data_IF_173905550098
#
_entry.id   IF_173905550098
#
_cell.length_a   1.000
_cell.length_b   1.000
_cell.length_c   1.000
_cell.angle_alpha   90.00
_cell.angle_beta   90.00
_cell.angle_gamma   90.00
#
_symmetry.space_group_name_H-M   'P 1'
#
loop_
_entity.id
_entity.type
_entity.pdbx_description
1 polymer ?
#
# COMPACT_ATOMS: atom_id res chain seq x y z
N UNK A 1 -45.08 19.83 49.79
CA UNK A 1 -44.42 19.47 48.88
C UNK A 1 -44.86 19.61 47.90
N UNK A 2 -44.17 21.06 47.27
CA UNK A 2 -44.40 21.46 45.72
C UNK A 2 -44.03 20.72 44.68
N UNK A 3 -44.49 19.42 44.40
CA UNK A 3 -44.17 18.67 43.38
C UNK A 3 -44.56 19.51 41.55
N UNK A 4 -43.05 20.31 41.59
CA UNK A 4 -42.64 21.44 40.65
C UNK A 4 -42.85 20.67 38.85
N UNK A 5 -44.05 21.11 38.54
CA UNK A 5 -44.11 20.55 37.01
C UNK A 5 -42.58 21.07 36.01
N UNK A 6 -41.67 20.42 36.04
CA UNK A 6 -40.42 20.54 34.93
C UNK A 6 -40.87 21.23 33.50
N UNK A 7 -40.63 22.55 33.68
CA UNK A 7 -41.27 22.92 32.45
C UNK A 7 -40.98 22.49 30.88
N UNK A 8 -41.93 21.83 30.53
CA UNK A 8 -41.81 20.87 29.10
C UNK A 8 -40.60 21.71 28.33
N UNK A 9 -40.50 22.82 28.17
CA UNK A 9 -39.11 23.66 27.15
C UNK A 9 -37.66 23.08 27.93
N UNK A 10 -37.26 23.21 29.71
CA UNK A 10 -36.03 22.74 29.64
C UNK A 10 -36.04 21.30 29.66
N UNK A 11 -36.55 20.33 29.82
CA UNK A 11 -36.73 18.74 29.00
C UNK A 11 -36.04 18.87 27.84
N UNK A 12 -37.03 19.35 26.66
CA UNK A 12 -36.85 19.24 25.33
C UNK A 12 -35.53 20.49 25.39
N UNK A 13 -34.75 20.97 25.92
CA UNK A 13 -33.29 21.05 25.66
C UNK A 13 -32.77 20.59 26.01
N UNK A 14 -32.81 19.91 27.21
CA UNK A 14 -31.62 18.46 27.46
C UNK A 14 -31.85 17.31 26.95
N UNK A 15 -32.73 16.89 26.12
CA UNK A 15 -32.41 15.99 25.16
C UNK A 15 -32.13 16.22 23.65
N UNK A 16 -32.26 17.91 23.56
CA UNK A 16 -31.60 18.25 22.00
C UNK A 16 -30.10 18.48 22.59
N UNK A 17 -29.51 18.96 23.48
CA UNK A 17 -28.02 18.60 24.13
C UNK A 17 -27.64 17.52 24.36
N UNK A 18 -28.37 16.60 24.77
CA UNK A 18 -27.39 14.99 24.55
C UNK A 18 -27.54 14.71 23.64
N UNK A 19 -28.27 14.67 22.54
CA UNK A 19 -28.68 14.20 21.49
C UNK A 19 -27.29 14.59 20.31
N UNK A 20 -26.95 16.02 20.69
CA UNK A 20 -26.06 16.75 19.76
C UNK A 20 -24.03 16.18 20.47
N UNK A 21 -24.89 16.22 21.77
CA UNK A 21 -23.62 15.45 22.13
C UNK A 21 -23.23 13.56 22.04
N UNK A 22 -23.94 13.06 21.58
CA UNK A 22 -23.83 11.54 21.26
C UNK A 22 -23.61 11.63 19.83
N UNK A 23 -24.01 12.81 18.90
CA UNK A 23 -23.26 12.88 17.78
C UNK A 23 -22.11 13.51 17.20
N UNK A 24 -21.57 13.95 18.01
CA UNK A 24 -20.10 14.48 18.65
C UNK A 24 -19.03 13.46 18.65
N UNK A 25 -19.49 12.60 20.15
CA UNK A 25 -18.64 11.84 20.43
C UNK A 25 -18.88 10.42 19.32
N UNK A 26 -19.83 10.46 18.82
CA UNK A 26 -19.99 9.36 17.16
C UNK A 26 -19.05 9.75 16.11
N UNK A 27 -19.12 11.15 15.97
CA UNK A 27 -18.26 11.34 15.06
C UNK A 27 -16.80 11.66 15.40
N UNK A 28 -16.27 12.25 16.79
CA UNK A 28 -15.27 11.86 17.24
C UNK A 28 -14.26 10.80 17.19
N UNK A 29 -14.85 9.13 17.62
CA UNK A 29 -14.57 8.24 17.44
C UNK A 29 -14.14 7.88 15.96
N UNK A 30 -14.94 8.15 14.84
CA UNK A 30 -14.86 8.08 13.89
C UNK A 30 -13.67 8.45 13.35
N UNK A 31 -13.33 9.92 13.89
CA UNK A 31 -12.23 10.66 13.16
C UNK A 31 -11.05 9.88 13.96
N UNK A 32 -11.12 9.16 15.32
CA UNK A 32 -10.29 8.71 15.91
C UNK A 32 -9.65 7.32 15.29
N UNK A 33 -10.29 6.80 14.61
CA UNK A 33 -9.99 5.80 13.75
C UNK A 33 -9.01 5.93 12.75
N UNK A 34 -9.97 7.00 12.16
CA UNK A 34 -9.20 7.33 10.59
C UNK A 34 -7.33 7.59 10.92
N UNK A 35 -7.38 8.80 12.01
CA UNK A 35 -6.31 8.76 12.47
C UNK A 35 -5.14 7.88 12.73
N UNK A 36 -5.31 6.96 13.46
CA UNK A 36 -4.77 5.69 13.92
C UNK A 36 -4.60 4.82 12.60
N UNK A 37 -4.93 4.73 11.62
CA UNK A 37 -4.90 3.89 10.26
C UNK A 37 -3.99 4.59 9.61
N UNK A 38 -3.66 5.89 9.54
CA UNK A 38 -2.81 7.12 8.99
C UNK A 38 -1.55 6.79 9.45
N UNK A 39 -1.32 6.44 10.83
CA UNK A 39 -0.25 6.15 11.88
C UNK A 39 0.49 5.04 11.18
N UNK A 40 0.00 4.07 10.62
CA UNK A 40 0.90 2.60 10.58
C UNK A 40 1.64 2.74 8.84
N UNK A 41 0.56 3.17 8.22
CA UNK A 41 1.40 3.95 6.79
C UNK A 41 2.67 3.99 6.92
N UNK A 42 2.66 5.72 7.69
CA UNK A 42 3.75 6.35 7.74
C UNK A 42 4.83 6.10 8.97
N UNK A 43 4.50 4.84 9.93
CA UNK A 43 5.34 4.51 10.77
C UNK A 43 6.61 3.55 9.89
N UNK A 44 5.54 2.19 8.75
CA UNK A 44 6.44 1.79 7.58
C UNK A 44 7.33 2.82 6.83
N UNK A 45 6.83 3.52 6.81
CA UNK A 45 7.56 4.81 5.86
C UNK A 45 8.83 5.67 6.56
N UNK A 46 8.41 5.87 7.22
CA UNK A 46 9.71 5.96 8.60
C UNK A 46 10.51 5.01 8.79
N UNK A 47 10.06 4.04 8.91
CA UNK A 47 10.91 3.01 9.55
C UNK A 47 11.98 2.41 8.11
N UNK A 48 11.43 2.66 7.12
CA UNK A 48 12.05 2.48 5.59
C UNK A 48 13.49 3.74 5.36
N UNK A 49 12.34 4.89 5.83
CA UNK A 49 13.66 6.17 5.55
C UNK A 49 14.30 6.24 6.54
N UNK A 50 14.17 5.73 7.81
CA UNK A 50 15.54 5.33 8.88
C UNK A 50 16.43 4.49 8.51
N UNK A 51 16.07 3.10 8.08
CA UNK A 51 16.83 2.34 7.34
C UNK A 51 18.08 2.81 6.24
N UNK A 52 17.19 3.69 5.23
CA UNK A 52 18.12 4.28 4.26
C UNK A 52 18.87 5.34 4.66
N UNK A 53 18.29 6.15 5.78
CA UNK A 53 19.32 7.19 5.65
C UNK A 53 20.62 6.60 7.17
N UNK A 54 20.12 5.56 7.76
CA UNK A 54 21.15 5.26 8.92
C UNK A 54 22.43 4.82 7.96
N UNK A 55 22.36 4.57 6.72
CA UNK A 55 23.38 4.43 5.59
C UNK A 55 24.11 5.52 5.36
N UNK A 56 23.63 6.50 5.20
CA UNK A 56 24.04 7.83 4.22
C UNK A 56 25.33 8.21 5.36
N UNK A 57 24.98 8.06 6.89
CA UNK A 57 25.41 8.45 8.10
C UNK A 57 26.60 7.26 8.55
N UNK A 58 27.51 6.71 7.27
CA UNK A 58 28.57 5.47 7.97
C UNK A 58 29.17 6.19 8.84
N UNK A 59 29.03 6.49 10.22
CA UNK A 59 29.38 7.11 11.53
C UNK A 59 30.66 5.72 11.95
N UNK A 60 30.79 4.44 11.20
CA UNK A 60 31.51 3.67 11.40
C UNK A 60 33.13 3.95 11.17
N UNK A 61 33.41 5.29 10.04
CA UNK A 61 34.70 5.45 10.02
C UNK A 61 34.60 6.72 11.05
N UNK A 62 33.90 6.65 11.55
CA UNK A 62 34.02 8.02 12.68
C UNK A 62 34.28 7.93 14.23
N UNK A 63 33.64 6.77 14.38
CA UNK A 63 33.38 6.40 16.21
C UNK A 63 34.02 5.26 16.41
N UNK A 64 34.72 4.60 15.12
CA UNK A 64 35.56 3.27 15.75
C UNK A 64 35.13 2.39 16.07
N UNK A 65 35.43 1.21 15.15
CA UNK A 65 34.88 -0.62 15.43
C UNK A 65 34.16 -0.90 16.31
N UNK A 66 34.15 -0.06 17.62
CA UNK A 66 33.60 -0.76 19.23
C UNK A 66 31.99 -0.75 19.04
N UNK A 67 31.38 0.02 18.76
CA UNK A 67 29.60 -0.02 18.60
C UNK A 67 29.60 -1.00 17.35
N UNK A 68 29.40 -2.41 17.97
CA UNK A 68 28.32 -3.35 16.80
C UNK A 68 27.09 -2.10 16.94
N UNK A 69 26.95 -1.92 16.31
CA UNK A 69 25.77 -1.36 16.03
C UNK A 69 24.55 -2.70 15.68
N UNK A 70 24.04 -2.91 16.40
CA UNK A 70 22.94 -4.12 16.19
C UNK A 70 22.33 -3.76 14.70
N UNK A 71 22.30 -5.01 13.80
CA UNK A 71 21.52 -4.85 12.47
C UNK A 71 20.22 -3.96 12.61
N UNK A 72 20.07 -3.00 11.90
CA UNK A 72 18.88 -1.93 11.85
C UNK A 72 17.52 -3.25 12.27
N UNK A 73 17.27 -2.38 13.16
CA UNK A 73 15.77 -3.37 13.42
C UNK A 73 15.33 -3.53 11.93
N UNK A 74 14.25 -5.08 11.95
CA UNK A 74 13.52 -5.17 11.10
C UNK A 74 12.24 -3.95 10.66
N UNK A 75 12.28 -3.61 9.74
CA UNK A 75 11.31 -2.85 9.12
C UNK A 75 9.45 -2.84 9.41
N UNK A 76 9.28 -2.14 10.58
CA UNK A 76 7.93 -2.17 11.04
C UNK A 76 6.53 -1.75 9.79
N UNK A 77 6.56 -2.56 8.95
CA UNK A 77 5.40 -2.51 7.76
C UNK A 77 4.49 -3.93 8.00
N UNK A 78 3.33 -3.30 8.55
CA UNK A 78 2.28 -4.49 8.99
C UNK A 78 1.72 -4.55 7.35
N UNK A 79 1.54 -5.86 7.30
CA UNK A 79 0.88 -6.43 5.95
C UNK A 79 -1.23 -6.07 6.27
N UNK A 80 -1.38 -5.00 5.63
CA UNK A 80 -2.80 -4.88 5.35
C UNK A 80 -3.76 -5.99 4.99
N UNK A 81 -4.61 -6.04 6.00
CA UNK A 81 -5.36 -6.90 5.66
C UNK A 81 -6.86 -6.30 4.84
N UNK A 82 -6.78 -6.57 3.39
CA UNK A 82 -7.82 -6.21 2.53
C UNK A 82 -8.91 -7.05 2.46
N UNK A 83 -10.15 -7.04 2.46
CA UNK A 83 -11.26 -7.87 2.74
C UNK A 83 -12.53 -6.96 1.48
N UNK A 84 -12.35 -6.97 0.12
CA UNK A 84 -13.29 -6.43 -0.63
C UNK A 84 -14.53 -6.82 -0.72
N UNK A 85 -15.65 -6.38 -0.26
CA UNK A 85 -17.00 -6.44 -0.20
C UNK A 85 -17.89 -5.77 -1.27
N UNK A 86 -19.04 -6.66 -1.88
CA UNK A 86 -19.78 -6.33 -2.51
C UNK A 86 -20.42 -4.38 -2.00
N UNK A 87 -20.29 -3.52 -2.88
CA UNK A 87 -20.99 -2.55 -2.33
C UNK A 87 -22.57 -2.77 -2.22
N UNK A 88 -23.37 -1.97 -1.37
CA UNK A 88 -24.66 -2.49 -0.81
C UNK A 88 -25.39 -1.58 -2.30
N UNK A 89 -25.43 -1.06 -3.06
CA UNK A 89 -26.00 -0.42 -4.30
C UNK A 89 -25.54 0.23 -5.50
N UNK A 90 -26.01 0.39 -6.39
CA UNK A 90 -25.56 0.58 -7.38
C UNK A 90 -25.31 -0.40 -9.05
N UNK A 91 -25.34 0.38 -9.86
CA UNK A 91 -25.42 -0.93 -11.33
C UNK A 91 -24.53 -1.62 -10.89
N UNK A 92 -23.93 -2.70 -11.53
CA UNK A 92 -22.91 -3.76 -11.47
C UNK A 92 -21.41 -2.99 -12.13
N UNK A 93 -21.49 -2.22 -13.24
CA UNK A 93 -19.96 -1.65 -13.20
C UNK A 93 -19.89 -0.70 -12.84
N UNK A 94 -20.53 -0.17 -11.60
CA UNK A 94 -20.39 0.63 -11.26
C UNK A 94 -19.53 -0.04 -9.59
N UNK A 95 -20.20 -0.52 -9.14
CA UNK A 95 -19.71 -1.59 -8.41
C UNK A 95 -18.32 -2.35 -8.72
N UNK A 96 -18.47 -3.06 -9.61
CA UNK A 96 -16.84 -3.46 -10.66
C UNK A 96 -15.70 -2.39 -9.95
N UNK A 97 -16.10 -0.95 -10.81
CA UNK A 97 -15.41 0.07 -10.73
C UNK A 97 -14.76 0.58 -9.17
N UNK A 98 -15.54 0.36 -8.35
CA UNK A 98 -15.13 0.48 -6.71
C UNK A 98 -14.71 -0.55 -6.10
N UNK A 99 -14.55 -1.90 -6.99
CA UNK A 99 -13.72 -2.85 -6.36
C UNK A 99 -12.41 -2.78 -6.95
N UNK A 100 -12.51 -2.19 -8.41
CA UNK A 100 -10.80 -1.89 -9.01
C UNK A 100 -10.12 -0.77 -7.96
N UNK A 101 -11.01 0.74 -7.98
CA UNK A 101 -10.78 1.69 -7.16
C UNK A 101 -10.27 1.00 -6.06
N UNK A 102 -10.76 0.06 -5.12
CA UNK A 102 -10.30 -0.41 -3.82
C UNK A 102 -8.79 -1.03 -3.58
N UNK A 103 -8.33 -1.93 -5.22
CA UNK A 103 -6.73 -2.74 -5.31
C UNK A 103 -6.52 -1.28 -5.44
N UNK A 104 -6.50 -0.48 -6.78
CA UNK A 104 -5.46 0.22 -6.84
C UNK A 104 -5.46 1.62 -6.05
N UNK A 105 -6.17 1.46 -4.84
CA UNK A 105 -5.71 2.61 -4.18
C UNK A 105 -4.79 2.03 -2.88
N UNK A 106 -4.76 0.41 -2.39
CA UNK A 106 -4.23 -0.40 -2.24
C UNK A 106 -2.34 -0.44 -2.95
N UNK A 107 -2.21 -0.71 -4.13
CA UNK A 107 -1.39 -0.24 -4.55
C UNK A 107 -0.49 1.20 -4.78
N UNK A 108 -1.77 1.96 -4.53
CA UNK A 108 -0.89 3.68 -4.26
C UNK A 108 -0.61 3.73 -2.99
N UNK A 109 -1.22 3.29 -1.98
CA UNK A 109 -0.49 3.09 -0.16
C UNK A 109 0.38 2.54 -0.13
N UNK A 110 0.78 0.94 -1.28
CA UNK A 110 2.20 0.30 -0.81
C UNK A 110 3.54 1.08 -1.33
N UNK A 111 2.84 1.83 -3.11
CA UNK A 111 3.89 2.55 -3.16
C UNK A 111 4.38 4.34 -2.44
N UNK A 112 3.25 4.53 -1.70
CA UNK A 112 4.04 4.94 -0.51
C UNK A 112 4.74 4.69 0.47
N UNK A 113 4.09 3.99 0.93
CA UNK A 113 4.46 2.87 2.10
C UNK A 113 5.88 2.68 2.21
N UNK A 114 6.35 2.56 0.89
CA UNK A 114 8.22 2.40 -0.01
C UNK A 114 8.51 3.20 -0.16
N UNK A 115 8.32 4.27 0.08
CA UNK A 115 8.74 5.52 -0.46
C UNK A 115 8.97 6.14 -1.77
N UNK A 116 7.98 5.73 -2.81
CA UNK A 116 7.94 5.67 -3.95
C UNK A 116 8.93 6.00 -4.96
N UNK A 117 9.69 4.67 -4.97
CA UNK A 117 11.34 4.40 -5.24
C UNK A 117 12.08 5.29 -4.80
N UNK A 118 11.92 6.27 -4.23
CA UNK A 118 13.17 7.00 -3.86
C UNK A 118 14.32 6.41 -2.21
N UNK A 119 13.65 5.67 -2.12
CA UNK A 119 14.66 5.25 -0.88
C UNK A 119 15.41 3.90 -1.13
N UNK A 120 16.58 3.31 -1.18
CA UNK A 120 17.35 1.76 -1.16
C UNK A 120 17.61 1.82 0.01
N UNK A 121 16.14 1.06 0.89
CA UNK A 121 16.45 0.11 1.92
C UNK A 121 17.27 -1.04 2.58
N UNK A 122 17.99 -1.34 0.62
CA UNK A 122 18.63 -2.52 0.47
C UNK A 122 20.12 -2.12 -0.08
N UNK A 123 19.95 -1.52 -0.35
CA UNK A 123 22.15 -0.32 -0.46
C UNK A 123 22.97 -1.72 -0.26
N UNK A 124 22.86 -1.50 1.38
CA UNK A 124 24.33 -2.28 1.91
C UNK A 124 24.29 -3.48 2.09
N UNK A 125 23.37 -4.57 1.23
CA UNK A 125 23.55 -5.63 1.32
C UNK A 125 24.64 -5.91 0.49
N UNK A 126 25.62 -6.91 0.99
CA UNK A 126 26.78 -7.39 -0.36
C UNK A 126 26.11 -8.02 -0.95
N UNK A 127 24.96 -8.83 -1.04
CA UNK A 127 24.77 -9.50 -2.13
C UNK A 127 24.13 -8.71 -3.33
N UNK A 128 24.99 -8.69 -4.23
CA UNK A 128 24.44 -8.37 -5.58
C UNK A 128 23.25 -9.88 -6.04
N UNK A 129 22.05 -9.41 -7.23
CA UNK A 129 21.76 -10.39 -7.34
C UNK A 129 20.38 -10.58 -6.64
N UNK A 130 20.29 -10.37 -5.43
CA UNK A 130 19.19 -10.36 -4.37
C UNK A 130 18.00 -10.16 -4.48
N UNK A 131 16.57 -10.58 -4.94
CA UNK A 131 15.55 -10.04 -4.61
C UNK A 131 14.89 -9.82 -3.33
N UNK A 132 14.85 -8.34 -3.34
CA UNK A 132 13.64 -8.01 -1.58
C UNK A 132 12.78 -8.09 -1.87
N UNK A 133 11.54 -7.96 -0.77
CA UNK A 133 9.71 -7.97 -0.84
C UNK A 133 9.41 -7.60 0.08
N UNK A 134 8.62 -6.83 0.26
CA UNK A 134 7.84 -5.89 1.18
C UNK A 134 6.37 -6.19 0.89
N UNK A 135 5.59 -7.02 2.03
CA UNK A 135 4.55 -7.46 1.75
C UNK A 135 3.48 -6.18 2.38
N UNK A 136 2.71 -5.51 1.10
CA UNK A 136 2.03 -4.64 1.80
C UNK A 136 0.61 -4.88 1.72
N UNK A 137 -0.17 -5.63 1.38
CA UNK A 137 -0.77 -6.20 1.45
C UNK A 137 -1.60 -7.58 1.11
N UNK A 138 -2.59 -8.37 1.90
CA UNK A 138 -3.13 -9.31 1.76
C UNK A 138 -4.68 -9.17 1.28
N UNK A 139 -5.02 -9.28 -0.06
CA UNK A 139 -6.03 -8.82 -0.72
C UNK A 139 -6.96 -10.29 -0.63
N UNK A 140 -8.52 -10.02 -0.20
CA UNK A 140 -9.14 -11.38 -0.44
C UNK A 140 -10.38 -10.56 -0.51
N UNK A 141 -11.73 -11.61 -1.70
CA UNK A 141 -12.77 -11.47 -1.99
C UNK A 141 -13.97 -12.15 -1.16
N UNK A 142 -14.92 -11.36 -0.87
CA UNK A 142 -16.15 -11.83 -0.27
C UNK A 142 -16.95 -13.01 -1.46
N UNK A 143 -17.61 -14.10 -0.72
CA UNK A 143 -18.56 -14.74 -1.37
C UNK A 143 -19.22 -13.95 -2.50
N UNK A 144 -19.85 -13.13 -2.27
CA UNK A 144 -20.64 -12.13 -2.40
C UNK A 144 -19.92 -11.59 -4.22
N UNK A 145 -18.85 -11.19 -3.77
CA UNK A 145 -17.70 -10.52 -4.73
C UNK A 145 -17.19 -11.82 -6.13
N UNK A 146 -16.98 -13.10 -5.67
CA UNK A 146 -17.05 -13.78 -6.76
C UNK A 146 -18.01 -14.48 -7.24
N UNK A 147 -19.23 -14.75 -6.55
CA UNK A 147 -20.40 -14.77 -7.44
C UNK A 147 -20.88 -13.55 -8.46
N UNK A 148 -20.65 -12.28 -8.03
CA UNK A 148 -21.13 -11.41 -9.22
C UNK A 148 -20.01 -11.28 -10.07
N UNK A 149 -19.09 -11.36 -9.48
CA UNK A 149 -17.49 -11.11 -10.49
C UNK A 149 -16.92 -12.28 -10.59
N UNK A 150 -16.89 -12.90 -11.42
CA UNK A 150 -15.42 -14.29 -11.12
C UNK A 150 -14.39 -13.91 -11.55
N UNK A 151 -14.38 -13.19 -12.14
CA UNK A 151 -13.17 -12.29 -12.79
C UNK A 151 -13.43 -10.94 -12.70
N UNK A 152 -11.79 -10.15 -12.51
CA UNK A 152 -12.12 -8.54 -12.82
C UNK A 152 -11.14 -8.49 -14.21
N UNK A 153 -11.75 -7.98 -15.56
CA UNK A 153 -10.69 -7.75 -16.31
C UNK A 153 -10.37 -6.28 -16.53
N UNK A 154 -9.70 -6.30 -17.09
CA UNK A 154 -9.19 -4.52 -17.91
C UNK A 154 -8.90 -4.04 -16.56
N UNK A 155 -8.23 -4.99 -15.45
CA UNK A 155 -7.32 -4.02 -14.38
C UNK A 155 -6.48 -3.07 -14.84
N UNK A 156 -6.00 -3.48 -15.83
CA UNK A 156 -4.33 -3.00 -16.02
C UNK A 156 -4.90 -1.22 -16.31
N UNK A 157 -5.92 -1.28 -17.59
CA UNK A 157 -6.79 -0.04 -18.56
C UNK A 157 -7.52 0.69 -17.17
N UNK A 158 -8.06 0.21 -15.79
CA UNK A 158 -8.42 1.18 -15.25
C UNK A 158 -7.48 1.82 -14.61
N UNK A 159 -6.38 1.11 -14.15
CA UNK A 159 -5.02 2.11 -13.81
C UNK A 159 -4.71 3.17 -14.16
N UNK A 160 -4.60 2.46 -15.89
CA UNK A 160 -4.20 3.76 -16.54
C UNK A 160 -4.92 4.94 -16.67
N UNK A 161 -6.44 5.04 -16.79
CA UNK A 161 -7.35 6.38 -17.04
C UNK A 161 -7.97 6.54 -15.81
N UNK A 162 -7.94 6.21 -14.98
CA UNK A 162 -8.65 6.85 -13.88
C UNK A 162 -7.47 7.30 -12.64
N UNK A 163 -8.00 8.75 -12.67
CA UNK A 163 -7.36 9.33 -11.87
C UNK A 163 -7.36 9.28 -10.22
N UNK A 164 -6.26 9.63 -9.34
CA UNK A 164 -6.20 9.16 -7.58
C UNK A 164 -6.76 10.36 -6.94
N UNK A 165 -7.56 9.82 -6.19
CA UNK A 165 -8.71 11.00 -5.21
C UNK A 165 -7.87 12.23 -5.54
N UNK A 166 -8.44 13.64 -5.28
CA UNK A 166 -7.02 14.83 -5.32
C UNK A 166 -5.87 15.12 -6.06
N UNK A 167 -5.90 14.43 -7.26
CA UNK A 167 -5.30 14.36 -8.11
C UNK A 167 -5.07 14.54 -9.63
N UNK A 168 -4.36 15.04 -10.37
CA UNK A 168 -4.80 14.90 -11.70
C UNK A 168 -3.67 13.77 -12.39
N UNK A 169 -3.29 13.36 -11.69
CA UNK A 169 -2.45 12.13 -12.34
C UNK A 169 -3.48 10.65 -12.00
N UNK A 170 -3.32 9.99 -13.13
CA UNK A 170 -3.75 8.44 -12.80
C UNK A 170 -2.93 7.64 -12.03
N UNK A 171 -3.27 6.48 -11.68
CA UNK A 171 -2.75 5.22 -10.97
C UNK A 171 -1.56 5.04 -11.18
N UNK A 172 -1.42 4.65 -12.44
CA UNK A 172 -0.55 4.75 -13.67
C UNK A 172 0.69 5.37 -13.32
N UNK A 173 0.14 6.38 -13.44
CA UNK A 173 1.26 7.86 -14.15
C UNK A 173 2.03 7.43 -12.54
N UNK A 174 1.29 7.43 -10.85
CA UNK A 174 1.98 7.96 -10.28
C UNK A 174 2.82 6.74 -9.38
N UNK A 175 2.22 5.10 -10.22
CA UNK A 175 3.11 4.06 -9.88
C UNK A 175 4.40 3.88 -10.73
N UNK A 176 4.24 4.51 -12.05
CA UNK A 176 5.14 4.74 -12.48
C UNK A 176 5.84 6.21 -13.18
N UNK A 177 6.65 6.68 -11.93
CA UNK A 177 7.12 8.01 -12.20
C UNK A 177 8.33 7.59 -13.38
N UNK A 178 8.26 9.12 -14.74
CA UNK A 178 9.35 9.00 -15.26
C UNK A 178 10.70 9.44 -15.26
N UNK A 179 10.67 10.24 -13.77
CA UNK A 179 11.70 11.30 -13.49
C UNK A 179 12.52 10.75 -12.42
N UNK A 180 12.41 9.56 -12.07
CA UNK A 180 13.44 8.71 -11.22
C UNK A 180 14.87 8.04 -12.11
N UNK A 181 15.85 7.98 -10.79
CA UNK A 181 17.19 7.81 -11.47
C UNK A 181 17.19 6.35 -11.13
N UNK A 182 15.94 4.93 -10.56
CA UNK A 182 15.58 4.07 -10.32
C UNK A 182 14.47 3.86 -11.98
N UNK A 183 15.06 2.27 -12.34
CA UNK A 183 14.19 1.86 -13.30
C UNK A 183 12.64 1.32 -12.74
N UNK A 184 11.70 2.17 -12.14
CA UNK A 184 10.47 1.50 -12.24
C UNK A 184 9.60 1.05 -13.41
N UNK A 185 9.24 -0.26 -13.48
CA UNK A 185 8.60 -0.92 -14.18
C UNK A 185 6.92 -0.97 -13.97
N UNK A 186 6.39 -0.08 -14.51
CA UNK A 186 5.01 -0.45 -14.61
C UNK A 186 4.44 -2.03 -14.06
N UNK A 187 3.42 -1.78 -13.50
CA UNK A 187 2.78 -3.52 -12.99
C UNK A 187 2.57 -4.46 -14.72
N UNK A 188 3.13 -5.30 -14.54
CA UNK A 188 2.57 -6.09 -15.61
C UNK A 188 1.43 -6.00 -16.55
N UNK A 189 1.59 -5.46 -17.85
CA UNK A 189 0.23 -5.55 -18.19
C UNK A 189 -0.84 -7.17 -18.23
N UNK A 190 0.05 -8.36 -18.46
CA UNK A 190 -0.63 -9.22 -18.49
C UNK A 190 -0.88 -9.95 -17.07
N UNK A 191 -0.26 -9.55 -15.87
CA UNK A 191 -0.15 -10.12 -14.95
C UNK A 191 -1.91 -9.23 -14.62
N UNK A 192 -1.95 -8.44 -14.81
CA UNK A 192 -2.99 -7.25 -14.33
C UNK A 192 -4.70 -7.46 -15.60
N UNK A 193 -4.17 -7.84 -16.60
CA UNK A 193 -5.87 -8.10 -17.08
C UNK A 193 -6.75 -8.43 -16.67
N UNK A 194 -6.37 -10.03 -16.08
CA UNK A 194 -7.31 -10.61 -15.57
C UNK A 194 -7.01 -10.79 -14.08
N UNK A 195 -8.03 -10.63 -12.58
CA UNK A 195 -7.73 -10.83 -11.75
C UNK A 195 -9.37 -12.31 -11.12
N UNK A 196 -8.63 -13.34 -10.71
CA UNK A 196 -9.79 -14.49 -10.40
C UNK A 196 -9.79 -14.09 -8.92
N UNK A 197 -11.29 -13.97 -8.73
CA UNK A 197 -11.54 -13.19 -7.28
C UNK A 197 -11.66 -14.73 -6.57
N UNK A 198 -11.75 -16.24 -6.75
CA UNK A 198 -11.68 -17.24 -6.26
C UNK A 198 -10.18 -17.08 -5.40
N UNK A 199 -9.35 -16.65 -5.75
CA UNK A 199 -7.83 -16.42 -5.47
C UNK A 199 -7.56 -15.09 -3.95
N UNK A 200 -6.65 -15.40 -3.43
CA UNK A 200 -6.44 -14.25 -2.31
C UNK A 200 -4.67 -13.91 -2.86
N UNK A 201 -4.74 -12.39 -2.89
CA UNK A 201 -3.59 -12.02 -3.25
C UNK A 201 -2.38 -11.61 -2.57
N UNK A 202 -1.47 -11.45 -2.56
CA UNK A 202 -0.49 -10.82 -1.90
C UNK A 202 -0.43 -9.72 -2.99
N UNK A 203 -0.21 -8.05 -2.12
CA UNK A 203 0.64 -7.26 -3.06
C UNK A 203 2.10 -6.86 -2.40
N UNK A 204 2.63 -7.36 -3.20
CA UNK A 204 4.15 -7.12 -2.95
C UNK A 204 4.78 -5.64 -3.68
N UNK A 205 6.00 -5.28 -3.08
CA UNK A 205 7.01 -4.38 -3.41
C UNK A 205 7.90 -4.84 -3.54
N UNK A 206 8.45 -5.13 -4.88
CA UNK A 206 9.87 -6.32 -5.11
C UNK A 206 10.72 -5.24 -5.72
N UNK A 207 11.89 -5.58 -5.42
CA UNK A 207 13.29 -5.01 -5.14
C UNK A 207 14.42 -5.72 -5.42
N UNK A 208 14.81 -5.26 -7.04
CA UNK A 208 16.44 -6.72 -7.31
C UNK A 208 17.49 -5.02 -7.54
N UNK A 209 18.43 -5.59 -6.87
CA UNK A 209 19.65 -4.74 -7.24
C UNK A 209 20.51 -5.61 -7.74
N UNK A 210 20.66 -4.35 -9.11
CA UNK A 210 21.62 -5.09 -10.26
C UNK A 210 20.98 -5.74 -11.39
N UNK A 211 19.63 -5.35 -11.68
CA UNK A 211 19.82 -6.27 -12.48
C UNK A 211 19.79 -5.72 -13.86
N UNK A 212 20.96 -6.12 -14.91
CA UNK A 212 20.68 -5.33 -15.88
C UNK A 212 19.24 -5.88 -17.16
N UNK A 213 18.92 -4.94 -17.19
CA UNK A 213 17.48 -5.27 -17.91
C UNK A 213 17.60 -5.09 -19.66
N UNK A 214 18.31 -6.11 -19.86
CA UNK A 214 18.47 -6.18 -20.72
C UNK A 214 17.11 -6.36 -22.22
N UNK A 215 16.39 -5.35 -22.71
CA UNK A 215 15.17 -5.67 -23.73
C UNK A 215 15.96 -5.36 -24.90
N UNK A 216 16.46 -6.77 -25.51
CA UNK A 216 16.58 -6.72 -27.45
C UNK A 216 18.58 -6.83 -27.50
N UNK A 217 19.09 -6.55 -28.63
CA UNK A 217 20.54 -6.55 -28.99
C UNK A 217 21.39 -5.37 -28.88
N UNK A 218 21.12 -4.31 -28.06
CA UNK A 218 21.68 -3.58 -28.01
C UNK A 218 22.16 -2.82 -26.67
N UNK A 219 22.80 -3.80 -25.76
CA UNK A 219 22.74 -4.04 -23.99
C UNK A 219 24.22 -3.91 -24.09
N UNK A 220 25.36 -3.53 -25.47
CA UNK A 220 26.70 -2.75 -24.25
C UNK A 220 26.35 -1.62 -24.04
N UNK A 221 26.94 -0.93 -22.95
CA UNK A 221 26.97 -0.30 -21.98
C UNK A 221 26.02 0.47 -21.12
N UNK A 222 25.19 -0.30 -21.35
CA UNK A 222 23.70 0.62 -20.30
C UNK A 222 24.35 0.27 -18.90
N UNK A 223 24.58 1.22 -17.94
CA UNK A 223 24.72 1.19 -16.48
C UNK A 223 23.69 0.47 -15.82
N UNK A 224 23.66 -0.87 -15.25
CA UNK A 224 22.87 -1.65 -14.10
C UNK A 224 22.16 -0.54 -13.53
N UNK A 225 20.91 -0.80 -14.13
CA UNK A 225 19.88 -0.01 -12.43
C UNK A 225 19.01 -1.11 -11.55
N UNK A 226 19.08 -0.30 -10.37
CA UNK A 226 17.88 -1.02 -9.53
C UNK A 226 16.40 -1.59 -10.34
N UNK A 227 15.64 -2.43 -10.31
CA UNK A 227 14.22 -2.57 -10.62
C UNK A 227 13.81 -2.76 -9.70
N UNK A 228 12.68 -1.67 -9.56
CA UNK A 228 10.97 -2.14 -8.79
C UNK A 228 10.06 -1.92 -9.50
N UNK A 229 9.26 -2.53 -8.72
CA UNK A 229 7.64 -3.25 -9.39
C UNK A 229 7.09 -3.67 -8.19
N UNK A 230 5.51 -3.32 -8.35
CA UNK A 230 5.08 -3.53 -7.97
C UNK A 230 3.44 -4.72 -8.16
N UNK A 231 3.49 -5.92 -7.55
CA UNK A 231 2.84 -7.33 -8.08
C UNK A 231 1.67 -7.08 -7.33
N UNK A 232 0.57 -8.15 -7.63
CA UNK A 232 -0.30 -8.89 -7.29
C UNK A 232 0.10 -10.43 -7.34
N UNK A 233 0.42 -11.09 -6.71
CA UNK A 233 1.25 -12.88 -6.79
C UNK A 233 -0.57 -13.57 -5.57
N UNK A 234 -1.16 -14.42 -6.33
CA UNK A 234 -1.40 -15.16 -5.84
C UNK A 234 -0.39 -15.84 -4.60
N UNK A 235 -1.79 -16.41 -3.76
CA UNK A 235 -0.61 -16.87 -2.70
C UNK A 235 -0.45 -17.96 -2.72
N UNK A 236 -0.84 -18.84 -3.56
CA UNK A 236 -0.60 -19.80 -4.06
C UNK A 236 0.60 -20.35 -4.75
N UNK A 237 1.10 -19.02 -5.64
CA UNK A 237 2.46 -18.77 -6.01
C UNK A 237 3.40 -18.46 -5.69
N UNK A 238 3.13 -17.75 -4.33
CA UNK A 238 3.88 -16.99 -3.36
C UNK A 238 5.14 -18.25 -2.97
N UNK A 239 5.34 -19.45 -2.82
CA UNK A 239 6.40 -20.46 -2.34
C UNK A 239 7.47 -20.20 -3.45
N UNK A 240 6.60 -20.08 -4.33
CA UNK A 240 7.54 -20.06 -5.98
C UNK A 240 8.17 -18.77 -6.12
N UNK A 241 8.04 -17.55 -5.72
CA UNK A 241 8.22 -15.97 -6.36
C UNK A 241 9.45 -15.61 -5.41
N UNK A 242 11.11 -15.78 -5.87
CA UNK A 242 11.82 -14.71 -6.16
C UNK A 242 11.63 -13.54 -4.79
N UNK A 243 11.70 -13.94 -3.58
CA UNK A 243 11.80 -13.49 -2.66
C UNK A 243 12.92 -13.89 -1.33
N UNK A 244 13.82 -13.38 -1.53
CA UNK A 244 14.89 -13.94 -0.80
C UNK A 244 14.81 -13.84 1.07
N UNK A 245 14.67 -12.23 0.82
CA UNK A 245 13.87 -11.50 2.06
C UNK A 245 12.75 -10.98 1.75
N UNK A 246 11.80 -11.18 2.88
CA UNK A 246 10.83 -10.72 3.01
C UNK A 246 10.08 -10.08 4.46
N UNK A 247 10.17 -9.28 4.12
CA UNK A 247 9.43 -8.14 5.21
C UNK A 247 7.83 -7.80 5.35
N UNK A 248 7.55 -8.09 6.81
CA UNK A 248 6.17 -7.93 7.24
C UNK A 248 6.16 -6.84 8.71
#
# INVERSE_FOLDING_TARGET
MKRGAIAAREVMLLVAAIVIFVLVLGFAARVGLLIASKNEVDLCRKSLFIMDASRYYDWRDKIGQHLQAKPATTPKCPIEHLRIELPPSGKSQNKLNEIKRDIAEAMRRCWYKTGEATLDPFAAAHWDDVAYCILCAKISFSEAVQREFPQIDNFYQYIATHKMLLTERTYLEYLSPQDTDVLVYPPDESELTTLDTSKTYYLVWYYRKGGAVCIGPLCAGQKSRDNVQLKLIPVEQMPSLVCDAIFT
#
